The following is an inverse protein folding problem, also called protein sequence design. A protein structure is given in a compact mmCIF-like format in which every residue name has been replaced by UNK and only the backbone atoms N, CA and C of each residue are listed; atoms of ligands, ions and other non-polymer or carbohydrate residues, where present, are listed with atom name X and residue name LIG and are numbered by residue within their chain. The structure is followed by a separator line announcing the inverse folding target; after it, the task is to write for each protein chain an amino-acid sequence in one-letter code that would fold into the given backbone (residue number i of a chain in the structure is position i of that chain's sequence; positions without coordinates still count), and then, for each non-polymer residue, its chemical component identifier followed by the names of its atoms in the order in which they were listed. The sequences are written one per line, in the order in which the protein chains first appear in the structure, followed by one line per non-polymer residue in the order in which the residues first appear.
data_IF_137905951732
#
_entry.id   IF_137905951732
#
_cell.length_a   1.000
_cell.length_b   1.000
_cell.length_c   1.000
_cell.angle_alpha   90.00
_cell.angle_beta   90.00
_cell.angle_gamma   90.00
#
_symmetry.space_group_name_H-M   'P 1'
#
loop_
_entity.id
_entity.type
_entity.pdbx_description
1 polymer ?
#
# COMPACT_ATOMS: atom_id res chain seq x y z
N UNK A 1 -8.08 -2.35 -12.05
CA UNK A 1 -8.40 -2.45 -13.39
C UNK A 1 -9.44 -2.86 -13.98
N UNK A 2 -9.99 -2.82 -15.24
CA UNK A 2 -10.65 -3.35 -15.99
C UNK A 2 -10.95 -4.66 -16.37
N UNK A 3 -9.55 -5.02 -16.22
CA UNK A 3 -8.81 -6.73 -16.41
C UNK A 3 -9.11 -7.46 -15.39
N UNK A 4 -8.57 -7.01 -14.49
CA UNK A 4 -8.84 -7.56 -12.87
C UNK A 4 -10.25 -7.47 -12.29
N UNK A 5 -11.34 -7.31 -12.63
CA UNK A 5 -12.50 -7.48 -12.53
C UNK A 5 -13.07 -8.41 -13.90
N UNK A 6 -12.44 -8.28 -15.06
CA UNK A 6 -13.08 -9.31 -16.11
C UNK A 6 -12.35 -11.12 -15.58
N UNK A 7 -11.20 -10.90 -14.49
CA UNK A 7 -10.45 -12.09 -14.17
C UNK A 7 -11.43 -12.89 -13.10
N UNK A 8 -12.01 -11.35 -11.83
CA UNK A 8 -12.65 -11.74 -11.02
C UNK A 8 -14.19 -12.00 -11.33
N UNK A 9 -14.35 -11.81 -12.37
CA UNK A 9 -15.81 -12.42 -12.92
C UNK A 9 -16.04 -13.24 -13.71
N UNK A 10 -14.44 -13.77 -14.24
CA UNK A 10 -14.26 -14.89 -14.94
C UNK A 10 -14.89 -15.95 -14.80
N UNK A 11 -14.14 -16.17 -13.41
CA UNK A 11 -14.06 -16.96 -12.20
C UNK A 11 -14.91 -17.40 -11.76
N UNK A 12 -15.46 -18.77 -11.55
CA UNK A 12 -16.95 -19.53 -10.89
C UNK A 12 -17.63 -18.43 -11.64
N UNK A 13 -18.49 -18.66 -12.75
CA UNK A 13 -19.69 -17.90 -13.32
C UNK A 13 -20.87 -18.55 -13.30
N UNK A 14 -20.92 -19.56 -12.40
CA UNK A 14 -22.11 -19.84 -12.22
C UNK A 14 -22.67 -19.33 -10.05
N UNK A 15 -21.53 -19.06 -10.09
CA UNK A 15 -21.96 -18.19 -8.35
C UNK A 15 -21.75 -16.63 -8.41
N UNK A 16 -23.22 -16.58 -7.59
CA UNK A 16 -23.10 -14.93 -7.79
C UNK A 16 -22.26 -14.32 -7.00
N UNK A 17 -21.95 -13.29 -7.32
CA UNK A 17 -20.07 -12.42 -6.59
C UNK A 17 -21.28 -10.93 -6.20
N UNK A 18 -20.49 -10.86 -4.94
CA UNK A 18 -20.58 -9.33 -4.39
C UNK A 18 -19.23 -8.56 -4.64
N UNK A 19 -19.41 -7.56 -4.97
CA UNK A 19 -19.13 -6.28 -5.72
C UNK A 19 -18.94 -5.49 -4.00
N UNK A 20 -17.94 -5.81 -3.65
CA UNK A 20 -17.34 -4.63 -2.45
C UNK A 20 -15.83 -4.32 -2.41
N UNK A 21 -16.02 -3.22 -1.49
CA UNK A 21 -14.30 -2.31 -1.95
C UNK A 21 -13.37 -3.07 -1.23
N UNK A 22 -13.63 -4.15 -0.45
CA UNK A 22 -12.81 -4.84 0.45
C UNK A 22 -12.06 -6.25 -0.54
N UNK A 23 -13.16 -6.32 -1.53
CA UNK A 23 -12.43 -7.31 -2.62
C UNK A 23 -11.54 -6.64 -3.59
N UNK A 24 -11.33 -5.68 -3.33
CA UNK A 24 -10.51 -4.91 -5.32
C UNK A 24 -9.35 -5.19 -5.10
N UNK A 25 -8.46 -5.09 -3.49
CA UNK A 25 -7.11 -5.03 -3.68
C UNK A 25 -7.20 -6.74 -3.77
N UNK A 26 -7.59 -7.84 -3.38
CA UNK A 26 -7.33 -9.15 -3.71
C UNK A 26 -7.46 -9.84 -4.84
N UNK A 27 -8.68 -9.41 -5.47
CA UNK A 27 -8.77 -9.13 -7.09
C UNK A 27 -7.78 -8.15 -7.70
N UNK A 28 -7.40 -7.51 -7.71
CA UNK A 28 -5.94 -6.87 -8.32
C UNK A 28 -4.98 -7.80 -7.99
N UNK A 29 -4.39 -8.52 -7.16
CA UNK A 29 -3.50 -8.78 -6.30
C UNK A 29 -3.57 -10.05 -6.97
N UNK A 30 -4.59 -11.19 -7.11
CA UNK A 30 -5.10 -12.39 -7.88
C UNK A 30 -4.56 -12.00 -9.32
N UNK A 31 -4.99 -10.99 -10.11
CA UNK A 31 -4.94 -10.84 -11.40
C UNK A 31 -3.37 -10.89 -11.59
N UNK A 32 -2.99 -10.06 -10.77
CA UNK A 32 -1.44 -10.12 -11.19
C UNK A 32 -0.74 -11.04 -10.86
N UNK A 33 -0.56 -11.76 -9.86
CA UNK A 33 -0.16 -13.29 -9.59
C UNK A 33 -0.51 -14.17 -10.70
N UNK A 34 -1.77 -14.29 -11.49
CA UNK A 34 -1.64 -15.18 -12.48
C UNK A 34 -1.02 -14.56 -13.63
N UNK A 35 -0.89 -13.30 -14.37
CA UNK A 35 0.17 -12.70 -15.07
C UNK A 35 1.30 -13.46 -14.73
N UNK A 36 2.05 -13.15 -13.72
CA UNK A 36 3.03 -13.59 -12.92
C UNK A 36 3.43 -15.04 -13.20
N UNK A 37 2.33 -15.86 -12.96
CA UNK A 37 2.53 -17.25 -13.23
C UNK A 37 2.34 -17.64 -14.56
N UNK A 38 1.52 -17.13 -15.60
CA UNK A 38 1.49 -17.75 -17.10
C UNK A 38 2.86 -17.19 -17.95
N UNK A 39 4.14 -16.36 -17.18
CA UNK A 39 5.11 -16.65 -17.58
C UNK A 39 6.01 -17.77 -17.54
N UNK A 40 6.20 -18.70 -16.58
CA UNK A 40 6.51 -19.99 -16.34
C UNK A 40 5.82 -21.43 -16.84
N UNK A 41 4.87 -20.88 -17.44
CA UNK A 41 3.91 -21.90 -17.97
C UNK A 41 4.05 -22.16 -19.44
N UNK A 42 3.50 -23.45 -20.03
CA UNK A 42 3.78 -23.93 -21.24
C UNK A 42 2.43 -23.33 -21.55
N UNK A 43 2.24 -23.63 -23.34
CA UNK A 43 1.01 -23.05 -24.06
C UNK A 43 0.32 -23.88 -23.63
N UNK A 44 0.32 -25.47 -23.25
CA UNK A 44 -1.24 -25.88 -22.95
C UNK A 44 -1.70 -25.55 -21.55
N UNK A 45 -0.68 -25.14 -20.83
CA UNK A 45 -1.44 -24.35 -19.66
C UNK A 45 -1.50 -23.36 -19.36
N UNK A 46 -0.98 -22.23 -20.16
CA UNK A 46 -1.50 -21.17 -20.40
C UNK A 46 -3.17 -20.90 -21.14
N UNK A 47 -3.76 -21.63 -21.60
CA UNK A 47 -5.22 -21.79 -22.10
C UNK A 47 -5.70 -22.16 -20.70
N UNK A 48 -5.33 -22.63 -19.57
CA UNK A 48 -5.81 -23.15 -18.30
C UNK A 48 -5.61 -22.08 -17.35
N UNK A 49 -4.93 -20.83 -18.00
CA UNK A 49 -4.84 -19.90 -16.89
C UNK A 49 -5.73 -18.68 -17.23
N UNK A 50 -6.78 -18.08 -15.92
CA UNK A 50 -7.75 -17.50 -16.82
C UNK A 50 -7.12 -16.42 -17.38
N UNK A 51 -6.33 -15.37 -16.79
CA UNK A 51 -5.86 -14.82 -17.67
C UNK A 51 -5.29 -14.79 -19.25
N UNK A 52 -5.46 -15.72 -19.53
CA UNK A 52 -4.69 -15.76 -20.68
C UNK A 52 -6.31 -15.76 -21.59
N UNK A 53 -7.35 -15.63 -21.08
CA UNK A 53 -8.56 -15.73 -21.70
C UNK A 53 -9.23 -14.33 -21.37
N UNK A 54 -9.10 -13.20 -20.18
CA UNK A 54 -9.07 -11.88 -20.36
C UNK A 54 -8.25 -11.35 -21.22
N UNK A 55 -6.84 -11.20 -21.48
CA UNK A 55 -6.27 -10.75 -22.64
C UNK A 55 -6.46 -11.52 -24.19
N UNK A 56 -7.08 -12.64 -24.54
CA UNK A 56 -7.63 -12.99 -26.07
C UNK A 56 -6.38 -13.61 -26.52
N UNK A 57 -5.28 -14.32 -25.16
CA UNK A 57 -3.94 -14.96 -25.72
C UNK A 57 -2.87 -13.73 -25.46
N UNK A 58 -3.02 -12.52 -25.35
CA UNK A 58 -2.15 -11.28 -25.53
C UNK A 58 -1.73 -10.83 -24.13
N UNK A 59 -0.96 -11.99 -22.90
CA UNK A 59 -0.89 -11.93 -21.92
C UNK A 59 0.02 -10.68 -21.80
N UNK A 60 0.04 -9.88 -21.17
CA UNK A 60 1.19 -8.80 -20.75
C UNK A 60 2.41 -9.34 -20.53
N UNK A 61 3.44 -8.64 -20.77
CA UNK A 61 4.99 -9.43 -19.94
C UNK A 61 5.96 -8.55 -18.77
N UNK A 62 5.07 -7.48 -18.67
CA UNK A 62 5.13 -6.54 -17.93
C UNK A 62 5.97 -7.36 -16.28
N UNK A 63 7.55 -6.84 -16.11
CA UNK A 63 7.69 -7.80 -14.37
C UNK A 63 6.74 -6.81 -13.35
N UNK A 64 6.32 -7.65 -12.55
CA UNK A 64 5.09 -7.05 -11.09
C UNK A 64 6.21 -6.39 -10.19
N UNK A 65 6.01 -5.33 -9.48
CA UNK A 65 7.19 -4.92 -8.79
C UNK A 65 7.35 -5.15 -7.33
N UNK A 66 4.92 -4.89 -7.37
CA UNK A 66 5.18 -5.24 -5.70
C UNK A 66 3.47 -5.33 -6.53
N UNK A 67 2.53 -5.99 -5.14
CA UNK A 67 1.46 -5.95 -5.41
C UNK A 67 0.61 -4.66 -5.13
N UNK A 68 -0.69 -5.16 -5.17
CA UNK A 68 -1.67 -4.02 -5.16
C UNK A 68 -1.61 -3.63 -3.72
N UNK A 69 -1.91 -4.43 -3.00
CA UNK A 69 -2.29 -4.31 -1.32
C UNK A 69 -0.60 -3.87 -0.82
N UNK A 70 0.34 -3.97 -1.03
CA UNK A 70 1.89 -3.49 -0.84
C UNK A 70 1.72 -1.70 -1.00
N UNK A 71 1.40 -1.51 -2.61
CA UNK A 71 0.90 -0.05 -3.21
C UNK A 71 0.16 0.63 -2.45
N UNK A 72 -0.94 -0.12 -1.95
CA UNK A 72 -2.24 0.89 -0.92
C UNK A 72 -1.43 1.51 0.24
N UNK A 73 -0.82 0.21 0.94
CA UNK A 73 -0.18 0.38 2.19
C UNK A 73 1.49 1.03 1.69
N UNK A 74 1.64 1.64 1.09
CA UNK A 74 2.31 2.62 0.91
C UNK A 74 2.01 4.29 0.23
N UNK A 75 0.88 4.22 -0.13
CA UNK A 75 -0.06 5.22 -0.26
C UNK A 75 -0.33 5.86 1.52
N UNK A 76 -0.97 4.51 1.77
CA UNK A 76 -0.68 5.13 3.53
C UNK A 76 -0.17 5.28 4.24
N UNK A 77 0.79 5.15 3.76
CA UNK A 77 2.42 5.71 5.26
C UNK A 77 2.94 6.68 4.57
N UNK A 78 2.85 6.96 3.34
CA UNK A 78 3.73 7.78 2.88
C UNK A 78 2.45 9.33 2.63
N UNK A 79 1.77 8.86 2.84
CA UNK A 79 0.23 10.16 2.59
C UNK A 79 0.44 10.40 1.24
N UNK A 80 0.87 9.90 -0.16
CA UNK A 80 1.15 10.19 -1.15
C UNK A 80 -0.35 10.39 -1.92
N UNK A 81 -0.45 11.68 -2.30
CA UNK A 81 -1.57 12.29 -2.59
C UNK A 81 -1.58 12.00 -4.51
N UNK A 82 -0.48 12.04 -4.77
CA UNK A 82 -0.07 12.34 -6.36
C UNK A 82 0.64 11.23 -7.28
N UNK A 83 0.77 10.95 -8.43
CA UNK A 83 2.02 9.67 -8.81
C UNK A 83 2.84 9.91 -8.57
N UNK A 84 3.55 11.53 -8.67
CA UNK A 84 5.25 11.73 -8.43
C UNK A 84 5.65 10.96 -7.37
N UNK A 85 5.09 11.34 -6.15
CA UNK A 85 4.93 11.28 -4.74
C UNK A 85 4.97 9.79 -4.94
N UNK A 86 4.26 8.76 -4.82
CA UNK A 86 4.42 7.53 -4.71
C UNK A 86 5.54 6.65 -5.94
N UNK A 87 5.62 7.61 -7.05
CA UNK A 87 6.78 6.94 -7.59
C UNK A 87 8.47 7.33 -6.80
N UNK A 88 8.47 8.21 -6.26
CA UNK A 88 9.75 8.37 -5.48
C UNK A 88 9.84 7.39 -4.22
N UNK A 89 8.53 7.17 -3.71
CA UNK A 89 9.17 5.96 -2.86
C UNK A 89 9.23 4.49 -2.88
N UNK A 90 8.18 4.30 -4.32
CA UNK A 90 8.49 2.94 -4.64
C UNK A 90 9.97 2.71 -5.69
N UNK A 91 10.59 3.82 -6.11
CA UNK A 91 12.03 3.77 -6.37
C UNK A 91 12.84 3.65 -5.41
N UNK A 92 12.90 3.80 -3.82
CA UNK A 92 13.63 3.47 -2.76
C UNK A 92 13.69 1.95 -2.68
N UNK A 93 12.42 1.30 -3.38
CA UNK A 93 12.75 -0.46 -2.90
C UNK A 93 13.21 -1.02 -3.90
N UNK A 94 12.78 -0.19 -5.41
CA UNK A 94 13.71 -0.31 -6.86
C UNK A 94 14.12 0.77 -7.73
N UNK A 95 15.61 0.89 -7.64
CA UNK A 95 15.98 2.04 -7.89
C UNK A 95 16.06 2.26 -9.86
N UNK A 96 16.18 1.06 -10.34
CA UNK A 96 16.41 1.00 -11.72
C UNK A 96 15.12 0.95 -12.26
N UNK A 97 13.93 1.77 -11.85
CA UNK A 97 12.69 1.57 -12.60
C UNK A 97 11.84 2.87 -13.13
N UNK A 98 11.16 2.90 -14.32
CA UNK A 98 10.33 4.08 -14.49
C UNK A 98 8.61 3.91 -14.93
N UNK A 99 8.15 4.89 -14.65
CA UNK A 99 6.98 5.08 -15.62
C UNK A 99 6.55 4.88 -16.56
N UNK A 100 7.74 5.07 -17.69
CA UNK A 100 7.71 4.82 -19.24
C UNK A 100 7.52 3.31 -19.54
N UNK A 101 8.37 2.57 -18.43
CA UNK A 101 9.16 0.95 -18.79
C UNK A 101 7.85 0.00 -18.06
N UNK A 102 6.96 1.14 -17.46
CA UNK A 102 6.07 -0.03 -16.97
C UNK A 102 5.00 0.56 -16.71
N UNK A 103 4.32 0.68 -17.54
CA UNK A 103 3.04 1.09 -18.01
C UNK A 103 1.54 0.80 -17.18
N UNK A 104 1.80 -0.49 -16.78
CA UNK A 104 0.54 -0.77 -16.16
C UNK A 104 0.62 -0.98 -14.68
N UNK A 105 1.99 -1.26 -14.47
CA UNK A 105 2.49 -0.56 -12.77
C UNK A 105 2.34 0.53 -12.64
N UNK A 106 2.63 1.53 -13.37
CA UNK A 106 1.70 3.20 -13.81
C UNK A 106 0.44 3.32 -13.52
N UNK A 107 -0.17 2.31 -14.01
CA UNK A 107 -1.65 2.63 -14.39
C UNK A 107 -2.24 2.21 -12.80
N UNK A 108 -1.54 0.87 -11.73
CA UNK A 108 -1.76 0.76 -10.88
C UNK A 108 -1.41 1.96 -9.60
N UNK A 109 -0.60 2.35 -10.05
CA UNK A 109 -0.09 3.55 -8.96
C UNK A 109 -1.24 4.78 -9.20
N UNK A 110 -1.63 4.89 -10.25
CA UNK A 110 -2.72 6.04 -10.20
C UNK A 110 -4.37 5.37 -9.32
N UNK A 111 -4.25 3.90 -9.47
CA UNK A 111 -5.28 3.01 -8.97
C UNK A 111 -5.56 3.37 -7.49
N UNK A 112 -4.17 2.94 -6.85
CA UNK A 112 -3.79 2.60 -5.61
C UNK A 112 -4.23 4.30 -4.56
N UNK A 113 -3.47 5.20 -5.33
CA UNK A 113 -4.19 6.66 -5.10
C UNK A 113 -5.71 7.00 -5.03
N UNK A 114 -6.06 6.56 -6.46
CA UNK A 114 -7.35 7.04 -5.98
C UNK A 114 -8.21 5.96 -5.19
N UNK A 115 -7.94 4.54 -4.93
CA UNK A 115 -9.02 3.75 -3.96
C UNK A 115 -8.71 4.21 -2.96
N UNK A 116 -7.75 4.67 -2.69
CA UNK A 116 -7.41 5.12 -1.27
C UNK A 116 -7.57 6.36 -0.73
N UNK A 117 -8.27 6.91 -1.86
CA UNK A 117 -8.66 8.44 -1.19
C UNK A 117 -9.91 8.06 -1.66
N UNK A 118 -10.98 7.57 -1.93
CA UNK A 118 -11.91 6.87 -2.70
C UNK A 118 -12.87 6.64 -1.56
N UNK A 119 -11.77 5.34 -0.80
CA UNK A 119 -12.46 4.06 -0.08
C UNK A 119 -11.89 4.48 0.89
N UNK A 120 -10.44 4.22 1.62
CA UNK A 120 -10.15 4.34 2.29
C UNK A 120 -9.84 5.07 3.95
N UNK A 121 -9.53 6.43 2.91
CA UNK A 121 -9.63 7.36 3.84
C UNK A 121 -10.85 7.86 4.50
N UNK A 122 -12.06 7.70 3.27
CA UNK A 122 -13.09 7.56 4.18
C UNK A 122 -13.49 7.22 5.37
N UNK A 123 -13.14 5.93 5.97
CA UNK A 123 -13.13 5.03 6.41
C UNK A 123 -12.77 5.29 7.56
N UNK A 124 -11.16 5.93 7.36
CA UNK A 124 -10.67 6.41 8.69
C UNK A 124 -11.16 6.85 10.12
N UNK A 125 -10.94 6.98 11.17
CA UNK A 125 -11.33 7.91 12.30
C UNK A 125 -10.03 8.04 13.07
N UNK A 126 -9.69 9.13 12.66
CA UNK A 126 -9.00 9.71 13.00
C UNK A 126 -8.97 10.28 14.77
N UNK A 127 -7.96 10.22 15.45
CA UNK A 127 -8.32 10.26 17.76
C UNK A 127 -7.73 11.79 17.39
N UNK A 128 -8.76 12.71 18.30
CA UNK A 128 -8.21 13.82 18.66
C UNK A 128 -7.78 14.12 19.71
N UNK A 129 -6.38 14.35 19.45
CA UNK A 129 -5.50 14.17 20.84
C UNK A 129 -5.84 15.05 21.63
N UNK A 130 -5.70 14.73 23.10
CA UNK A 130 -6.29 15.54 24.48
C UNK A 130 -4.72 16.48 24.50
N UNK A 131 -5.14 17.48 25.29
CA UNK A 131 -3.57 18.76 25.66
C UNK A 131 -2.35 17.91 25.70
N UNK A 132 -2.34 17.02 26.89
CA UNK A 132 -0.84 15.56 27.38
C UNK A 132 -1.03 15.11 25.75
N UNK A 133 -1.49 14.75 25.13
CA UNK A 133 -0.96 13.78 24.32
C UNK A 133 -0.74 14.74 22.84
N UNK A 134 -1.14 16.14 23.09
CA UNK A 134 -0.59 16.95 21.70
C UNK A 134 1.05 17.24 22.21
N UNK A 135 0.86 17.58 23.39
CA UNK A 135 2.85 17.82 23.66
C UNK A 135 3.45 16.63 23.44
N UNK A 136 3.05 15.99 23.97
CA UNK A 136 4.04 14.27 23.29
C UNK A 136 4.40 14.17 21.71
N UNK A 137 3.30 14.01 21.16
CA UNK A 137 3.41 14.78 19.69
C UNK A 137 4.15 15.57 19.39
N UNK A 138 4.06 17.22 20.04
CA UNK A 138 4.67 17.99 19.08
C UNK A 138 6.76 17.67 19.87
N UNK A 139 6.71 17.14 20.82
CA UNK A 139 7.88 16.48 20.92
C UNK A 139 8.66 15.51 20.16
N UNK A 140 7.76 14.75 19.67
CA UNK A 140 8.42 14.10 18.87
C UNK A 140 8.68 14.48 17.37
N UNK A 141 7.66 15.41 16.76
CA UNK A 141 7.90 16.26 15.75
C UNK A 141 9.08 16.93 15.73
N UNK A 142 9.36 17.21 17.15
CA UNK A 142 10.58 18.39 17.26
C UNK A 142 11.77 17.14 17.28
N UNK A 143 11.53 16.42 17.36
CA UNK A 143 12.93 14.90 17.90
C UNK A 143 13.36 14.46 16.33
N UNK A 144 12.15 14.54 15.28
CA UNK A 144 11.39 13.58 14.15
C UNK A 144 12.57 15.09 12.97
N UNK A 145 12.45 16.21 13.38
CA UNK A 145 12.82 17.34 12.58
C UNK A 145 14.49 18.03 12.44
N UNK A 146 15.12 16.87 13.54
CA UNK A 146 16.62 17.02 14.05
C UNK A 146 17.19 15.70 12.76
N UNK A 147 15.94 14.81 12.49
CA UNK A 147 16.69 13.53 12.25
C UNK A 147 17.05 13.87 10.32
N UNK A 148 18.58 13.46 10.29
CA UNK A 148 18.58 13.62 9.11
C UNK A 148 19.07 11.94 7.97
N UNK A 149 19.21 12.05 6.56
CA UNK A 149 19.15 11.08 5.81
C UNK A 149 20.36 10.02 6.16
N UNK A 150 20.96 10.11 7.11
CA UNK A 150 22.27 9.18 7.33
C UNK A 150 21.91 8.47 8.74
N UNK A 151 20.85 8.64 9.59
CA UNK A 151 19.90 7.91 10.37
C UNK A 151 19.91 6.41 9.90
N UNK A 152 20.07 5.68 10.71
CA UNK A 152 19.44 4.13 10.14
C UNK A 152 17.44 4.33 11.23
N UNK A 153 17.12 2.60 10.35
CA UNK A 153 15.59 3.05 10.35
C UNK A 153 15.70 2.71 12.33
N UNK A 154 16.67 2.16 12.88
CA UNK A 154 16.85 1.74 14.34
C UNK A 154 17.15 2.85 15.26
N UNK A 155 17.81 3.39 14.58
CA UNK A 155 18.18 4.52 15.58
C UNK A 155 17.49 5.82 15.93
N UNK A 156 16.21 6.09 14.61
CA UNK A 156 15.11 6.64 14.55
C UNK A 156 14.34 5.87 15.07
N UNK A 157 13.98 4.77 15.57
CA UNK A 157 12.73 4.09 16.23
C UNK A 157 13.41 3.98 17.72
N UNK A 158 14.86 4.08 18.20
CA UNK A 158 15.30 4.32 19.27
C UNK A 158 14.82 5.39 19.86
N UNK A 159 14.50 6.93 18.86
CA UNK A 159 14.25 8.13 19.43
C UNK A 159 12.82 8.30 19.47
N UNK A 160 11.98 7.43 18.53
CA UNK A 160 10.68 7.81 18.62
C UNK A 160 10.41 6.88 20.47
N UNK A 161 10.71 5.36 20.62
CA UNK A 161 10.54 5.28 22.04
C UNK A 161 11.46 6.02 23.22
N UNK A 162 12.15 6.78 23.15
CA UNK A 162 12.79 7.86 24.10
C UNK A 162 11.96 8.82 24.28
N UNK A 163 11.23 9.41 23.56
CA UNK A 163 10.14 10.41 23.18
C UNK A 163 9.11 10.36 23.95
N UNK A 164 8.90 8.68 24.01
CA UNK A 164 7.53 8.33 24.20
C UNK A 164 7.52 8.30 25.93
N UNK A 165 8.86 7.35 26.21
CA UNK A 165 9.42 7.41 27.66
C UNK A 165 9.13 8.76 28.35
N UNK A 166 10.03 9.47 27.94
CA UNK A 166 9.87 11.27 28.12
C UNK A 166 8.73 11.50 28.38
N UNK A 167 7.66 11.85 28.01
CA UNK A 167 6.49 12.67 27.77
C UNK A 167 5.66 11.19 28.40
N UNK A 168 5.79 10.64 29.21
CA UNK A 168 4.63 9.63 30.24
C UNK A 168 4.36 8.75 29.61
N UNK A 169 4.69 8.18 28.76
CA UNK A 169 4.53 6.78 28.28
C UNK A 169 5.35 5.49 28.85
N UNK A 170 6.48 5.99 29.82
CA UNK A 170 7.34 4.97 30.23
C UNK A 170 7.28 3.86 30.67
N UNK A 171 6.20 3.93 31.50
CA UNK A 171 5.07 2.33 32.07
C UNK A 171 4.67 1.49 30.86
N UNK A 172 4.00 2.03 29.71
CA UNK A 172 3.35 1.68 28.72
C UNK A 172 3.59 1.92 27.42
N UNK A 173 4.31 1.99 26.80
CA UNK A 173 5.12 2.13 25.29
C UNK A 173 4.17 1.98 24.42
N UNK A 174 3.17 0.78 24.83
CA UNK A 174 1.98 0.49 23.63
C UNK A 174 0.58 1.31 23.47
N UNK A 175 0.37 2.34 24.58
CA UNK A 175 -0.21 3.41 24.37
C UNK A 175 0.34 4.38 23.73
N UNK A 176 1.64 4.59 23.64
CA UNK A 176 2.26 5.69 22.98
C UNK A 176 2.31 5.17 21.51
N UNK A 177 2.62 3.81 21.25
CA UNK A 177 2.28 3.62 19.93
C UNK A 177 0.69 3.93 18.93
N UNK A 178 -0.10 3.16 19.94
CA UNK A 178 -1.31 3.47 19.72
C UNK A 178 -1.90 4.66 19.33
N UNK A 179 -1.28 5.86 20.26
CA UNK A 179 -1.60 7.33 20.66
C UNK A 179 -0.93 7.61 18.80
N UNK A 180 0.04 7.48 18.43
CA UNK A 180 0.63 7.54 16.75
C UNK A 180 -0.50 6.76 15.75
N UNK A 181 -0.80 5.83 15.62
CA UNK A 181 -1.65 5.46 14.97
C UNK A 181 -2.74 5.72 14.91
N UNK A 182 -3.45 6.13 16.01
CA UNK A 182 -5.25 6.18 16.02
C UNK A 182 -4.86 7.94 15.20
N UNK A 183 -4.14 9.23 15.81
CA UNK A 183 -3.66 10.29 15.35
C UNK A 183 -3.26 10.70 13.99
N UNK A 184 -2.34 9.76 13.70
CA UNK A 184 -1.85 9.65 12.46
C UNK A 184 -2.28 8.93 11.36
N UNK A 185 -2.38 7.46 11.77
CA UNK A 185 -3.23 6.92 10.61
C UNK A 185 -4.71 6.69 10.67
N UNK A 186 -5.20 7.42 12.09
CA UNK A 186 -6.67 6.70 12.05
C UNK A 186 -7.02 4.99 11.90
N UNK A 187 -6.18 4.76 12.58
CA UNK A 187 -6.51 2.77 13.14
C UNK A 187 -6.64 2.90 14.25
N UNK A 188 -6.88 1.70 15.02
CA UNK A 188 -7.11 1.64 16.14
C UNK A 188 -5.95 0.30 16.46
#
# INVERSE_FOLDING_TARGET
SPESLSLYMYQNPKRAKKLYNEIVPKAVDEYLDNIEKSKKQTEQQLVMNPVWHVHNGNIPNEEMIMTFSMLLNLVETSNADNKDLLWKFVKKYKPNINEKNFPIFDGLVGYAIKFFNDVIKSQKKYKNPSENEKLALQALIKTLEKCNDQMSPEEIQTLIYSTGKENGYSENLRDWFKLIYEVVFGDE
#
